data_IF_327666441257
#
_entry.id   IF_327666441257
#
_cell.length_a   1.000
_cell.length_b   1.000
_cell.length_c   1.000
_cell.angle_alpha   90.00
_cell.angle_beta   90.00
_cell.angle_gamma   90.00
#
_symmetry.space_group_name_H-M   'P 1'
#
loop_
_entity.id
_entity.type
_entity.pdbx_description
1 polymer ?
#
# COMPACT_ATOMS: atom_id res chain seq x y z
N UNK A 1 20.25 21.89 -5.62
CA UNK A 1 19.64 20.39 -6.05
C UNK A 1 18.54 20.14 -5.20
N UNK A 2 17.74 19.33 -6.08
CA UNK A 2 16.01 19.56 -5.31
C UNK A 2 16.17 18.06 -4.40
N UNK A 3 15.48 17.85 -3.51
CA UNK A 3 15.84 16.67 -2.90
C UNK A 3 14.58 16.06 -3.69
N UNK A 4 14.65 14.65 -4.23
CA UNK A 4 13.79 13.64 -4.80
C UNK A 4 13.70 12.69 -3.64
N UNK A 5 12.63 12.63 -3.08
CA UNK A 5 12.84 11.52 -2.40
C UNK A 5 11.75 9.98 -3.35
N UNK A 6 12.17 9.19 -3.44
CA UNK A 6 12.14 7.88 -3.98
C UNK A 6 11.45 6.92 -2.62
N UNK A 7 10.25 6.95 -2.76
CA UNK A 7 9.71 5.95 -1.75
C UNK A 7 9.34 4.55 -1.91
N UNK A 8 9.79 3.52 -1.26
CA UNK A 8 8.89 2.01 -2.13
C UNK A 8 8.88 1.69 -0.28
N UNK A 9 7.80 1.24 -0.28
CA UNK A 9 7.10 0.32 1.05
C UNK A 9 6.88 -0.91 1.04
N UNK A 10 7.00 -0.99 -0.33
CA UNK A 10 6.51 -2.74 -0.43
C UNK A 10 7.59 -3.76 0.12
N UNK A 11 6.90 -4.71 0.90
CA UNK A 11 7.35 -5.93 2.10
C UNK A 11 7.78 -4.92 2.91
N UNK A 12 7.96 -3.77 3.47
CA UNK A 12 8.19 -3.04 4.78
C UNK A 12 6.62 -2.71 5.88
N UNK A 13 5.35 -3.73 5.75
CA UNK A 13 4.32 -3.36 5.98
C UNK A 13 4.85 -3.79 7.67
N UNK A 14 4.26 -3.07 8.62
CA UNK A 14 4.12 -3.17 10.15
C UNK A 14 2.83 -3.31 10.17
N UNK A 15 1.87 -4.09 9.18
CA UNK A 15 0.08 -4.55 9.83
C UNK A 15 0.61 -5.80 9.65
N UNK A 16 0.29 -6.85 10.66
CA UNK A 16 0.46 -8.06 10.93
C UNK A 16 -0.31 -8.74 10.00
N UNK A 17 -1.63 -8.61 9.66
CA UNK A 17 -2.69 -9.26 9.28
C UNK A 17 -2.40 -9.12 7.25
N UNK A 18 -1.91 -8.80 6.50
CA UNK A 18 -2.04 -8.71 5.06
C UNK A 18 -1.12 -8.17 4.64
N UNK A 19 -0.21 -8.40 3.26
CA UNK A 19 0.01 -7.95 2.35
C UNK A 19 -0.26 -7.17 1.17
N UNK A 20 0.38 -6.17 0.61
CA UNK A 20 -0.53 -5.49 -0.07
C UNK A 20 -0.77 -5.80 -1.94
N UNK A 21 -0.16 -6.87 -1.76
CA UNK A 21 0.32 -7.53 -3.04
C UNK A 21 -0.94 -9.07 -2.91
N UNK A 22 -1.36 -9.45 -1.92
CA UNK A 22 -2.32 -10.38 -1.72
C UNK A 22 -3.60 -10.00 -2.46
N UNK A 23 -4.17 -8.76 -2.76
CA UNK A 23 -4.73 -8.62 -3.42
C UNK A 23 -5.21 -8.25 -4.71
N UNK A 24 -3.61 -8.93 -5.44
CA UNK A 24 -3.58 -9.35 -7.44
C UNK A 24 -3.05 -10.57 -7.44
N UNK A 25 -3.66 -11.01 -8.31
CA UNK A 25 -3.17 -12.65 -9.01
C UNK A 25 -2.35 -12.84 -9.32
N UNK A 26 -1.44 -11.25 -9.45
CA UNK A 26 -0.51 -11.79 -10.43
C UNK A 26 0.85 -10.83 -9.34
N UNK A 27 1.24 -10.96 -7.96
CA UNK A 27 1.71 -10.43 -7.70
C UNK A 27 3.34 -10.08 -8.72
N UNK A 28 3.92 -10.62 -8.92
CA UNK A 28 5.62 -10.56 -10.12
C UNK A 28 5.22 -9.12 -11.25
N UNK A 29 3.40 -8.64 -11.53
CA UNK A 29 3.74 -7.44 -12.29
C UNK A 29 4.26 -6.32 -11.55
N UNK A 30 4.41 -6.38 -9.96
CA UNK A 30 5.46 -5.60 -9.76
C UNK A 30 6.31 -5.78 -8.91
N UNK A 31 7.15 -6.84 -9.51
CA UNK A 31 8.79 -7.33 -9.03
C UNK A 31 9.36 -5.91 -9.36
N UNK A 32 10.27 -5.73 -8.47
CA UNK A 32 11.69 -4.58 -8.78
C UNK A 32 12.37 -4.91 -8.69
N UNK A 33 13.16 -4.68 -9.96
CA UNK A 33 14.75 -4.41 -10.49
C UNK A 33 15.27 -3.00 -10.39
N UNK A 34 16.51 -3.39 -9.13
CA UNK A 34 17.66 -2.19 -8.96
C UNK A 34 16.68 -0.83 -8.80
N UNK A 35 15.59 -0.98 -7.87
CA UNK A 35 14.63 0.23 -7.28
C UNK A 35 13.91 0.46 -8.10
N UNK A 36 13.64 -0.17 -9.13
CA UNK A 36 12.20 0.25 -10.53
C UNK A 36 11.42 -1.01 -10.82
N UNK A 37 9.95 -0.48 -10.80
CA UNK A 37 9.06 -1.36 -11.51
C UNK A 37 8.75 -1.20 -12.50
N UNK A 38 8.80 -2.30 -13.40
CA UNK A 38 8.08 -2.17 -14.82
C UNK A 38 7.06 -1.50 -15.25
N UNK A 39 6.33 -0.71 -16.10
CA UNK A 39 5.34 -0.58 -16.55
C UNK A 39 4.22 -1.97 -16.79
N UNK A 40 3.39 -2.49 -16.34
CA UNK A 40 2.64 -3.31 -17.07
C UNK A 40 2.32 -3.37 -18.09
N UNK A 41 2.22 -4.06 -19.09
CA UNK A 41 1.98 -4.25 -20.63
C UNK A 41 0.38 -4.81 -21.02
N UNK A 42 -0.32 -5.41 -19.99
CA UNK A 42 -1.90 -5.58 -19.93
C UNK A 42 -2.60 -4.57 -20.57
N UNK A 43 -4.00 -4.77 -20.84
CA UNK A 43 -4.95 -4.08 -21.10
C UNK A 43 -5.25 -3.16 -20.02
N UNK A 44 -5.75 -2.16 -19.56
CA UNK A 44 -6.35 -1.17 -18.88
C UNK A 44 -4.88 -0.52 -17.72
N UNK A 45 -5.12 -1.04 -16.70
CA UNK A 45 -3.95 -1.05 -15.77
C UNK A 45 -3.03 -2.46 -14.68
N UNK A 46 -3.17 -3.30 -16.60
CA UNK A 46 -2.56 -4.29 -16.52
C UNK A 46 -1.67 -4.88 -15.70
N UNK A 47 -3.02 -4.97 -14.65
CA UNK A 47 -3.18 -6.44 -13.33
C UNK A 47 -4.17 -6.65 -13.63
N UNK A 48 -4.84 -7.63 -12.61
CA UNK A 48 -5.42 -8.54 -12.42
C UNK A 48 -5.86 -8.91 -10.61
N UNK A 49 -7.07 -8.16 -10.29
CA UNK A 49 -7.92 -8.44 -9.00
C UNK A 49 -7.73 -9.58 -8.60
N UNK A 50 -7.51 -9.96 -7.08
CA UNK A 50 -7.93 -11.35 -6.54
C UNK A 50 -9.48 -11.02 -5.60
N UNK A 51 -10.22 -10.92 -6.85
CA UNK A 51 -11.63 -10.47 -6.02
C UNK A 51 -12.34 -11.32 -4.93
N UNK A 52 -11.82 -12.56 -5.04
CA UNK A 52 -12.43 -13.75 -4.01
C UNK A 52 -11.58 -13.08 -2.75
N UNK A 53 -10.60 -12.46 -2.66
CA UNK A 53 -9.72 -12.30 -1.33
C UNK A 53 -10.19 -11.17 -1.30
N UNK A 54 -10.41 -9.64 -1.96
CA UNK A 54 -11.32 -8.35 -1.73
C UNK A 54 -12.46 -9.00 -0.55
N UNK A 55 -13.50 -9.77 -1.30
CA UNK A 55 -14.84 -9.89 -0.95
C UNK A 55 -14.35 -10.09 0.54
N UNK A 56 -13.46 -11.42 0.53
CA UNK A 56 -13.08 -12.11 1.97
C UNK A 56 -12.69 -11.07 3.02
N UNK A 57 -12.07 -9.99 2.82
CA UNK A 57 -11.13 -9.04 3.30
C UNK A 57 -12.29 -7.86 3.66
N UNK A 58 -13.43 -7.78 2.79
CA UNK A 58 -14.42 -6.65 3.03
C UNK A 58 -15.57 -7.53 4.31
N UNK A 59 -15.34 -8.31 4.16
CA UNK A 59 -16.41 -8.77 4.87
C UNK A 59 -15.50 -8.74 6.79
N UNK A 60 -14.73 -8.43 7.03
CA UNK A 60 -14.00 -8.06 8.32
C UNK A 60 -14.20 -6.66 8.79
N UNK A 61 -14.48 -5.93 7.28
CA UNK A 61 -14.14 -4.16 7.26
C UNK A 61 -13.43 -3.73 8.01
N UNK A 62 -12.79 -2.47 8.30
CA UNK A 62 -12.35 -1.81 9.05
C UNK A 62 -12.77 -0.34 9.29
N UNK A 63 -12.15 -0.05 10.79
CA UNK A 63 -12.80 1.70 11.04
C UNK A 63 -11.61 2.47 11.18
N UNK A 64 -10.65 2.20 10.05
CA UNK A 64 -9.29 2.88 10.69
C UNK A 64 -9.39 4.03 10.85
N UNK A 65 -8.73 5.16 11.36
CA UNK A 65 -8.64 6.30 11.15
C UNK A 65 -6.91 6.90 11.90
N UNK A 66 -6.84 8.02 11.30
CA UNK A 66 -5.32 8.44 11.25
C UNK A 66 -5.57 8.60 13.06
N UNK A 67 -4.00 8.23 13.91
CA UNK A 67 -3.96 8.49 15.07
C UNK A 67 -3.65 10.42 15.37
N UNK A 68 -4.81 10.47 16.36
CA UNK A 68 -4.84 12.32 16.42
C UNK A 68 -3.28 12.62 17.36
N UNK A 69 -2.44 13.07 16.76
CA UNK A 69 -1.02 13.51 17.78
C UNK A 69 -1.36 15.10 18.27
N UNK A 70 -1.29 15.60 19.62
CA UNK A 70 -1.28 16.66 20.42
C UNK A 70 0.46 16.89 20.68
N UNK A 71 0.68 18.15 20.39
CA UNK A 71 1.37 19.02 20.90
C UNK A 71 1.35 19.28 22.86
N UNK A 72 2.19 19.14 23.52
CA UNK A 72 2.20 19.34 25.44
C UNK A 72 0.80 20.05 25.63
N UNK A 73 0.82 21.06 25.15
CA UNK A 73 -0.04 22.50 25.13
C UNK A 73 -1.75 22.05 24.69
N UNK A 74 -2.01 20.90 23.89
CA UNK A 74 -2.57 20.39 23.71
C UNK A 74 -3.41 20.58 22.65
N UNK A 75 -2.54 21.20 21.68
CA UNK A 75 -2.81 22.33 20.00
C UNK A 75 -2.54 20.58 19.04
N UNK A 76 -3.26 20.39 17.99
CA UNK A 76 -2.73 19.63 16.93
C UNK A 76 -1.50 19.56 16.33
N UNK A 77 -1.17 18.24 16.74
CA UNK A 77 -0.06 18.32 15.58
C UNK A 77 -0.35 17.81 14.26
N UNK A 78 0.74 17.99 13.27
CA UNK A 78 0.41 17.57 12.00
C UNK A 78 1.16 15.93 11.72
N UNK A 79 0.36 15.34 10.94
CA UNK A 79 0.51 13.99 10.79
C UNK A 79 1.68 14.10 10.06
#
# INVERSE_FOLDING_TARGET
>A
YNAFIQEQSLGIHYNESNDLLDYVKHPEVFDYDKGMVKIPNGPGLGIEINEEYVIERAAIGHRWRNPIWRHADGSFAEW
#
